data_IF_739822038977
#
_entry.id   IF_739822038977
#
_cell.length_a   1.000
_cell.length_b   1.000
_cell.length_c   1.000
_cell.angle_alpha   90.00
_cell.angle_beta   90.00
_cell.angle_gamma   90.00
#
_symmetry.space_group_name_H-M   'P 1'
#
loop_
_entity.id
_entity.type
_entity.pdbx_description
1 polymer ?
#
# COMPACT_ATOMS: atom_id res chain seq x y z
N UNK A 1 -48.69 8.17 -24.23
CA UNK A 1 -47.70 8.30 -23.17
C UNK A 1 -46.70 8.53 -23.56
N UNK A 2 -46.07 9.87 -23.38
CA UNK A 2 -44.47 10.84 -23.61
C UNK A 2 -43.79 9.88 -22.67
N UNK A 3 -42.53 9.56 -23.20
CA UNK A 3 -41.14 9.48 -22.97
C UNK A 3 -40.46 10.64 -22.06
N UNK A 4 -40.19 10.99 -21.22
CA UNK A 4 -39.16 11.46 -20.59
C UNK A 4 -38.07 11.03 -20.33
N UNK A 5 -37.47 11.92 -21.17
CA UNK A 5 -35.69 11.76 -20.95
C UNK A 5 -34.96 11.86 -19.40
N UNK A 6 -34.43 11.12 -19.02
CA UNK A 6 -33.77 11.75 -18.06
C UNK A 6 -32.87 12.66 -17.81
N UNK A 7 -33.07 13.78 -16.66
CA UNK A 7 -32.08 15.06 -17.15
C UNK A 7 -31.28 14.84 -16.76
N UNK A 8 -30.01 16.06 -17.20
CA UNK A 8 -28.41 15.90 -17.88
C UNK A 8 -27.83 16.21 -16.11
N UNK A 9 -27.08 15.29 -15.89
CA UNK A 9 -26.06 15.43 -14.77
C UNK A 9 -25.31 16.64 -14.46
N UNK A 10 -26.73 17.57 -13.61
CA UNK A 10 -25.39 18.76 -12.92
C UNK A 10 -24.10 18.89 -12.27
N UNK A 11 -23.05 18.96 -13.54
CA UNK A 11 -21.83 19.68 -13.09
C UNK A 11 -22.07 20.10 -11.50
N UNK A 12 -21.47 19.30 -10.53
CA UNK A 12 -21.71 20.30 -9.04
C UNK A 12 -21.03 21.71 -9.23
N UNK A 13 -21.54 22.47 -8.71
CA UNK A 13 -21.48 24.03 -8.59
C UNK A 13 -19.97 24.07 -7.88
N UNK A 14 -18.95 24.87 -8.60
CA UNK A 14 -17.96 25.73 -7.54
C UNK A 14 -18.56 26.10 -6.12
N UNK A 15 -17.46 25.00 -5.61
CA UNK A 15 -17.91 25.61 -4.01
C UNK A 15 -17.31 26.93 -4.20
N UNK A 16 -18.43 28.08 -3.39
CA UNK A 16 -17.78 29.68 -3.05
C UNK A 16 -16.28 29.33 -2.41
N UNK A 17 -15.44 30.23 -2.81
CA UNK A 17 -13.74 30.07 -2.53
C UNK A 17 -13.88 30.51 -1.06
N UNK A 18 -13.34 29.71 -0.35
CA UNK A 18 -12.87 30.43 0.94
C UNK A 18 -11.60 31.22 1.14
N UNK A 19 -11.04 32.01 0.97
CA UNK A 19 -10.11 32.92 1.20
C UNK A 19 -9.11 32.54 2.10
N UNK A 20 -9.43 31.91 3.37
CA UNK A 20 -8.64 31.36 4.23
C UNK A 20 -8.00 29.49 4.30
N UNK A 21 -8.81 28.95 3.41
CA UNK A 21 -8.97 27.78 3.23
C UNK A 21 -7.76 27.91 1.57
N UNK A 22 -8.03 28.59 0.88
CA UNK A 22 -7.30 28.74 -0.11
C UNK A 22 -6.01 29.74 0.03
N UNK A 23 -6.02 30.34 1.44
CA UNK A 23 -4.36 30.74 1.60
C UNK A 23 -3.75 29.74 2.07
N UNK A 24 -4.30 28.90 3.34
CA UNK A 24 -4.07 27.51 3.61
C UNK A 24 -3.76 26.95 2.88
N UNK A 25 -4.31 26.41 1.83
CA UNK A 25 -4.00 25.56 0.52
C UNK A 25 -2.76 26.00 -0.59
N UNK A 26 -2.70 27.16 -0.57
CA UNK A 26 -1.36 27.89 -1.23
C UNK A 26 -0.29 27.81 -0.16
N UNK A 27 -0.26 28.42 0.75
CA UNK A 27 0.71 27.77 1.65
C UNK A 27 1.59 26.15 1.98
N UNK A 28 0.37 25.77 2.18
CA UNK A 28 0.80 24.02 2.38
C UNK A 28 1.15 23.44 1.23
N UNK A 29 1.25 23.93 -0.15
CA UNK A 29 1.52 22.77 -1.52
C UNK A 29 3.00 24.05 -1.81
N UNK A 30 3.05 24.82 -1.49
CA UNK A 30 4.40 25.76 -1.84
C UNK A 30 5.80 25.09 -1.91
N UNK A 31 5.78 23.89 -0.92
CA UNK A 31 7.06 23.07 -0.55
C UNK A 31 7.09 22.43 0.27
N UNK A 32 7.50 21.15 0.88
CA UNK A 32 7.22 20.05 1.53
C UNK A 32 7.45 21.08 3.03
N UNK A 33 6.54 20.68 3.77
CA UNK A 33 6.19 21.12 4.83
C UNK A 33 5.76 20.04 5.99
N UNK A 34 6.44 20.10 7.48
CA UNK A 34 5.75 19.62 8.61
C UNK A 34 4.44 20.05 9.45
N UNK A 35 3.70 19.16 9.55
CA UNK A 35 2.13 19.47 10.21
C UNK A 35 2.62 19.24 11.72
N UNK A 36 1.37 20.01 13.03
CA UNK A 36 1.57 19.92 14.07
C UNK A 36 -0.17 20.13 13.84
N UNK A 37 -0.95 18.95 14.62
CA UNK A 37 -2.38 19.08 14.95
C UNK A 37 -2.03 20.47 16.28
N UNK A 38 -3.36 21.06 15.96
CA UNK A 38 -3.55 22.56 16.84
C UNK A 38 -4.05 21.69 18.01
N UNK A 39 -3.94 22.21 18.81
CA UNK A 39 -4.48 21.20 20.48
C UNK A 39 -5.92 22.39 21.11
N UNK A 40 -5.53 23.56 20.80
CA UNK A 40 -6.29 25.14 21.45
C UNK A 40 -5.53 25.42 22.69
N UNK A 41 -4.23 24.56 23.23
CA UNK A 41 -3.25 24.86 24.00
C UNK A 41 -1.97 25.95 23.57
N UNK A 42 -2.57 26.93 23.68
CA UNK A 42 -1.17 28.20 22.82
C UNK A 42 0.48 27.16 23.36
N UNK A 43 0.62 27.11 24.46
CA UNK A 43 1.74 26.45 25.36
C UNK A 43 1.95 25.60 24.26
N UNK A 44 1.52 24.42 24.29
CA UNK A 44 1.46 22.63 23.87
C UNK A 44 1.70 23.27 22.26
N UNK A 45 1.01 24.01 21.68
CA UNK A 45 1.15 24.30 20.17
C UNK A 45 2.41 25.22 19.77
N UNK A 46 2.80 26.17 20.93
CA UNK A 46 3.78 26.89 20.38
C UNK A 46 5.60 26.10 20.86
N UNK A 47 5.05 24.78 21.39
CA UNK A 47 6.21 23.54 21.56
C UNK A 47 6.84 23.21 20.65
N UNK A 48 5.07 22.73 20.05
CA UNK A 48 4.74 21.29 18.69
C UNK A 48 5.76 22.59 17.47
N UNK A 49 5.35 23.31 17.10
CA UNK A 49 5.92 24.23 16.11
C UNK A 49 7.58 24.58 16.28
N UNK A 50 7.98 24.59 17.61
CA UNK A 50 9.51 24.92 17.65
C UNK A 50 10.39 23.47 17.41
N UNK A 51 10.06 22.58 17.53
CA UNK A 51 10.34 21.14 17.83
C UNK A 51 10.49 20.98 15.84
N UNK A 52 9.47 21.35 15.62
CA UNK A 52 8.88 21.06 13.62
C UNK A 52 10.39 21.82 13.27
N UNK A 53 10.30 23.10 13.69
CA UNK A 53 11.09 24.25 12.85
C UNK A 53 12.55 24.01 13.25
N UNK A 54 12.62 23.36 14.20
CA UNK A 54 14.44 22.69 14.72
C UNK A 54 14.49 21.47 13.84
N UNK A 55 13.25 20.52 13.88
CA UNK A 55 13.39 19.36 13.35
C UNK A 55 13.93 19.42 11.43
N UNK A 56 12.95 20.55 11.09
CA UNK A 56 13.49 20.84 9.83
C UNK A 56 14.29 21.31 8.93
N UNK A 57 15.34 22.22 10.19
CA UNK A 57 16.33 22.98 10.18
C UNK A 57 17.44 21.75 9.70
N UNK A 58 17.11 21.27 10.94
CA UNK A 58 18.45 19.99 11.04
C UNK A 58 18.29 18.99 9.94
N UNK A 59 16.84 18.51 8.83
CA UNK A 59 16.67 17.40 7.68
C UNK A 59 17.43 18.22 6.65
N UNK A 60 16.75 19.15 6.49
CA UNK A 60 18.19 20.68 5.44
C UNK A 60 19.04 20.64 5.51
N UNK A 61 20.07 20.27 6.70
CA UNK A 61 21.28 20.47 6.81
C UNK A 61 22.32 19.26 6.77
N UNK A 62 21.23 18.02 6.60
CA UNK A 62 21.78 16.59 5.96
C UNK A 62 21.03 15.80 5.50
N UNK A 63 20.38 16.39 4.51
CA UNK A 63 19.53 15.84 3.21
C UNK A 63 19.17 16.84 2.41
N UNK A 64 18.63 16.63 1.51
CA UNK A 64 18.54 17.53 0.35
C UNK A 64 17.22 18.07 0.88
N UNK A 65 16.90 17.86 1.30
CA UNK A 65 15.11 18.37 2.00
C UNK A 65 15.29 19.91 2.37
N UNK A 66 14.36 20.76 0.82
CA UNK A 66 14.23 22.38 1.32
C UNK A 66 12.86 22.21 1.79
N UNK A 67 12.60 21.89 3.29
CA UNK A 67 11.46 22.35 3.83
C UNK A 67 11.27 23.77 4.16
N UNK A 68 9.59 24.26 4.26
CA UNK A 68 9.34 25.54 4.43
C UNK A 68 8.87 25.15 6.21
N UNK A 69 8.50 26.82 6.57
CA UNK A 69 8.19 26.73 8.44
C UNK A 69 7.00 25.55 8.52
N UNK A 70 7.24 25.15 9.75
CA UNK A 70 5.42 24.06 10.03
C UNK A 70 4.50 25.15 10.36
N UNK A 71 3.53 24.13 9.82
CA UNK A 71 2.03 24.78 9.73
C UNK A 71 1.20 23.98 10.87
N UNK A 72 0.08 24.74 11.68
CA UNK A 72 -0.67 24.11 12.52
C UNK A 72 -1.86 23.81 11.77
N UNK A 73 -2.49 22.60 12.26
CA UNK A 73 -2.86 21.95 11.35
C UNK A 73 -4.61 21.73 12.49
N UNK A 74 -5.74 22.36 11.77
CA UNK A 74 -7.44 22.00 12.07
C UNK A 74 -7.29 20.42 11.04
N UNK A 75 -7.52 19.38 12.14
CA UNK A 75 -7.83 18.66 11.36
C UNK A 75 -9.57 18.26 11.18
N UNK A 76 -10.00 18.97 11.45
CA UNK A 76 -11.78 19.26 10.90
C UNK A 76 -11.79 19.74 9.57
N UNK A 77 -10.95 20.93 9.48
CA UNK A 77 -11.05 21.66 8.70
C UNK A 77 -10.04 22.00 7.00
N UNK A 78 -9.34 22.06 7.44
CA UNK A 78 -7.68 21.68 6.81
C UNK A 78 -7.11 20.58 6.28
N UNK A 79 -6.55 20.70 5.00
CA UNK A 79 -6.70 19.92 4.01
C UNK A 79 -4.89 18.73 4.47
N UNK A 80 -5.52 17.56 5.18
CA UNK A 80 -4.29 17.09 5.53
C UNK A 80 -3.62 16.18 4.47
N UNK A 81 -3.65 15.98 3.05
CA UNK A 81 -2.82 15.21 2.17
C UNK A 81 -1.93 15.99 1.61
N UNK A 82 -1.76 17.30 1.94
CA UNK A 82 -0.25 17.91 1.88
C UNK A 82 0.53 17.73 2.65
N UNK A 83 0.48 17.31 3.67
CA UNK A 83 2.06 17.07 4.52
C UNK A 83 2.34 15.37 4.26
N UNK A 84 3.35 15.03 4.20
CA UNK A 84 3.79 13.84 4.37
C UNK A 84 3.75 13.52 6.01
N UNK A 85 3.96 14.20 6.76
CA UNK A 85 4.38 13.66 8.15
C UNK A 85 3.36 14.66 9.06
N UNK A 86 1.97 14.31 9.76
CA UNK A 86 1.16 15.21 10.97
C UNK A 86 2.45 15.12 12.15
N UNK A 87 2.18 15.60 13.47
CA UNK A 87 2.93 15.65 14.54
C UNK A 87 1.41 16.10 15.04
N UNK A 88 0.86 15.00 15.93
CA UNK A 88 -0.68 15.16 17.23
C UNK A 88 0.52 14.75 18.57
N UNK A 89 0.09 15.90 18.94
CA UNK A 89 0.20 16.06 20.40
C UNK A 89 -1.12 15.56 21.29
N UNK A 90 -0.96 14.81 22.39
CA UNK A 90 -2.10 14.22 22.76
C UNK A 90 -2.60 15.24 24.03
N UNK A 91 -3.72 15.67 23.82
CA UNK A 91 -3.41 16.76 25.39
C UNK A 91 -4.90 16.03 26.56
N UNK A 92 -4.41 15.25 27.19
CA UNK A 92 -5.40 14.35 28.33
C UNK A 92 -6.76 15.08 28.16
N UNK A 93 -6.72 16.58 28.76
CA UNK A 93 -8.21 17.31 29.06
C UNK A 93 -8.90 18.00 27.75
N UNK A 94 -8.41 17.43 26.44
CA UNK A 94 -9.04 18.33 25.31
C UNK A 94 -10.40 17.47 24.92
N UNK A 95 -11.37 17.89 24.52
CA UNK A 95 -12.50 18.02 23.69
C UNK A 95 -11.92 16.73 22.99
N UNK A 96 -12.33 15.71 22.72
CA UNK A 96 -12.23 14.13 21.76
C UNK A 96 -12.45 14.67 20.41
N UNK A 97 -12.31 14.48 19.48
CA UNK A 97 -12.32 15.22 18.16
C UNK A 97 -13.72 14.83 17.33
N UNK A 98 -14.21 16.05 16.53
CA UNK A 98 -15.38 15.03 16.30
C UNK A 98 -15.26 13.53 15.18
N UNK A 99 -16.51 12.70 15.04
CA UNK A 99 -16.46 11.84 14.28
C UNK A 99 -16.28 12.26 12.87
N UNK A 100 -16.86 13.60 12.39
CA UNK A 100 -15.96 13.80 11.04
C UNK A 100 -14.28 14.19 10.90
N UNK A 101 -14.08 14.71 11.66
CA UNK A 101 -12.70 14.92 11.91
C UNK A 101 -11.64 13.88 12.17
N UNK A 102 -12.50 12.34 12.88
CA UNK A 102 -11.65 11.36 12.82
C UNK A 102 -11.60 10.72 11.42
N UNK A 103 -13.12 10.69 10.55
CA UNK A 103 -12.96 10.14 9.85
C UNK A 103 -12.10 10.50 8.41
N UNK A 104 -11.81 11.87 8.36
CA UNK A 104 -10.66 12.82 7.95
C UNK A 104 -9.35 12.19 8.03
N UNK A 105 -9.05 12.25 9.32
CA UNK A 105 -7.83 11.68 9.89
C UNK A 105 -7.39 9.93 9.41
N UNK A 106 -8.91 8.92 9.52
CA UNK A 106 -8.70 7.60 9.16
C UNK A 106 -8.62 7.86 7.11
N UNK A 107 -9.06 8.46 6.71
CA UNK A 107 -8.82 7.86 5.20
C UNK A 107 -7.28 8.84 4.94
N UNK A 108 -7.04 9.83 5.54
CA UNK A 108 -5.47 10.10 5.83
C UNK A 108 -4.69 9.13 5.77
N UNK A 109 -4.72 8.55 6.71
CA UNK A 109 -3.95 7.13 7.40
C UNK A 109 -4.03 5.61 6.22
N UNK A 110 -5.27 5.70 5.76
CA UNK A 110 -5.65 4.80 4.73
C UNK A 110 -4.91 5.21 3.31
N UNK A 111 -4.94 6.49 2.68
CA UNK A 111 -3.73 6.82 1.82
C UNK A 111 -2.29 7.07 2.05
N UNK A 112 -1.83 6.73 3.07
CA UNK A 112 -0.35 6.05 3.45
C UNK A 112 0.12 7.70 3.94
N UNK A 113 -0.58 8.40 3.84
CA UNK A 113 -0.06 9.50 5.43
C UNK A 113 0.30 8.74 6.86
N UNK A 114 1.30 9.43 7.06
CA UNK A 114 1.93 9.52 8.53
C UNK A 114 1.21 10.14 9.54
N UNK A 115 1.22 10.16 10.67
CA UNK A 115 1.13 10.47 12.23
C UNK A 115 1.68 9.80 13.64
N UNK A 116 2.30 10.77 13.54
CA UNK A 116 3.03 10.88 14.92
C UNK A 116 2.40 10.73 16.24
N UNK A 117 1.57 10.22 16.87
CA UNK A 117 1.05 10.74 18.30
C UNK A 117 1.98 10.89 19.21
N UNK A 118 1.94 12.04 19.98
CA UNK A 118 2.70 11.93 20.88
C UNK A 118 1.94 12.22 22.39
N UNK A 119 2.10 11.24 23.22
CA UNK A 119 1.10 11.36 24.64
C UNK A 119 2.16 12.35 25.47
N UNK A 120 3.38 12.72 25.37
CA UNK A 120 3.87 13.95 26.34
C UNK A 120 3.70 13.91 27.34
N UNK A 121 3.81 12.29 28.27
CA UNK A 121 3.40 11.71 29.64
C UNK A 121 4.41 10.63 29.59
N UNK A 122 5.80 10.47 29.39
CA UNK A 122 6.48 9.46 29.53
C UNK A 122 7.33 9.71 30.74
N UNK A 123 7.62 10.48 31.39
CA UNK A 123 8.05 11.14 32.52
C UNK A 123 7.26 11.30 33.69
N UNK A 124 6.02 11.11 33.53
CA UNK A 124 4.91 10.94 34.49
C UNK A 124 4.79 9.51 35.00
N UNK A 125 4.68 8.56 33.65
CA UNK A 125 4.64 7.20 33.77
C UNK A 125 5.20 5.91 34.73
N UNK A 126 4.90 5.75 36.12
CA UNK A 126 5.55 4.94 36.51
C UNK A 126 6.66 3.93 35.55
N UNK A 127 7.35 3.26 36.24
CA UNK A 127 7.72 1.94 35.79
C UNK A 127 6.61 0.72 35.25
N UNK A 128 6.42 0.17 34.19
CA UNK A 128 5.70 -0.70 34.04
C UNK A 128 4.20 -0.11 34.17
N UNK A 129 3.72 1.18 34.32
CA UNK A 129 2.54 1.98 33.81
C UNK A 129 2.38 3.12 32.66
N UNK A 130 3.37 2.36 31.81
CA UNK A 130 3.27 3.12 30.49
C UNK A 130 1.97 3.27 29.74
N UNK A 131 1.28 2.05 29.41
CA UNK A 131 -0.04 1.98 29.05
C UNK A 131 -1.10 2.63 29.61
N UNK A 132 -1.24 3.14 31.38
CA UNK A 132 -2.36 3.74 32.16
C UNK A 132 -2.37 5.75 32.32
N UNK A 133 -1.48 6.29 31.60
CA UNK A 133 -0.74 7.44 32.10
C UNK A 133 -1.86 8.13 31.22
N UNK A 134 -2.38 9.67 31.46
CA UNK A 134 -3.19 10.35 30.98
C UNK A 134 -3.26 10.43 29.68
N UNK A 135 -1.97 10.85 28.84
CA UNK A 135 -1.81 11.06 27.55
C UNK A 135 -2.44 9.64 26.92
N UNK A 136 -2.19 8.71 26.86
CA UNK A 136 -1.85 7.18 26.58
C UNK A 136 -3.98 6.82 27.12
N UNK A 137 -4.05 7.39 27.91
CA UNK A 137 -5.90 7.05 27.87
C UNK A 137 -6.93 7.25 27.20
N UNK A 138 -6.24 9.39 26.76
CA UNK A 138 -6.99 10.06 26.12
C UNK A 138 -6.65 9.74 24.13
N UNK A 139 -5.16 9.21 24.21
CA UNK A 139 -4.83 8.58 22.87
C UNK A 139 -5.73 7.17 22.32
N UNK A 140 -5.96 6.40 23.49
CA UNK A 140 -6.64 5.34 23.25
C UNK A 140 -8.31 5.43 23.02
N UNK A 141 -8.56 6.53 23.58
CA UNK A 141 -10.37 6.89 23.03
C UNK A 141 -10.19 7.38 21.62
N UNK A 142 -9.53 8.44 21.41
CA UNK A 142 -9.24 8.71 19.78
C UNK A 142 -9.15 7.48 19.10
N UNK A 143 -8.30 6.63 18.96
CA UNK A 143 -7.82 5.18 18.42
C UNK A 143 -8.88 4.33 17.96
N UNK A 144 -9.71 4.32 19.46
CA UNK A 144 -10.99 3.51 19.38
C UNK A 144 -11.62 3.68 18.50
N UNK A 145 -12.11 5.04 17.75
CA UNK A 145 -12.77 5.33 16.85
C UNK A 145 -12.08 5.72 15.33
N UNK A 146 -11.32 5.22 14.80
CA UNK A 146 -10.34 5.04 13.84
C UNK A 146 -10.32 3.57 13.49
N UNK A 147 -10.64 3.09 12.46
CA UNK A 147 -10.26 1.76 12.03
C UNK A 147 -8.70 1.47 11.83
N UNK A 148 -8.59 1.42 12.66
CA UNK A 148 -6.77 1.12 12.25
C UNK A 148 -6.05 -0.61 13.35
N UNK A 149 -5.43 -0.87 12.62
CA UNK A 149 -4.91 -2.01 13.34
C UNK A 149 -3.97 -2.18 14.56
N UNK A 150 -4.36 -2.97 15.40
CA UNK A 150 -3.93 -3.12 16.86
C UNK A 150 -2.29 -2.59 16.66
N UNK A 151 -2.36 -1.68 17.76
CA UNK A 151 -0.59 -1.38 17.88
C UNK A 151 -0.08 -2.37 18.76
N UNK A 152 1.56 -2.25 18.53
CA UNK A 152 2.06 -3.19 18.96
C UNK A 152 3.59 -2.27 19.31
N UNK A 153 4.50 -2.96 20.15
CA UNK A 153 5.82 -2.40 20.48
C UNK A 153 6.75 -2.80 19.44
N UNK A 154 7.52 -1.33 18.74
CA UNK A 154 8.29 -1.46 17.83
C UNK A 154 9.06 -3.31 17.95
N UNK A 155 8.87 -4.31 16.83
CA UNK A 155 9.28 -5.37 16.81
C UNK A 155 11.10 -4.98 16.38
N UNK A 156 11.89 -5.29 17.31
CA UNK A 156 13.65 -5.84 16.50
C UNK A 156 13.70 -5.71 15.03
N UNK A 157 12.95 -6.38 14.45
CA UNK A 157 12.78 -6.93 13.01
C UNK A 157 12.23 -5.64 12.11
N UNK A 158 11.57 -4.64 12.97
CA UNK A 158 10.59 -3.59 12.33
C UNK A 158 11.94 -2.63 11.18
N UNK A 159 11.16 -1.63 10.27
CA UNK A 159 11.77 -1.20 9.38
C UNK A 159 12.79 -0.38 9.81
N UNK A 160 12.08 0.51 11.05
CA UNK A 160 12.80 1.94 11.88
C UNK A 160 13.92 1.11 12.76
N UNK A 161 14.15 -0.11 13.27
CA UNK A 161 15.00 -0.20 13.82
C UNK A 161 16.02 -0.86 12.85
N UNK A 162 16.24 -1.25 11.42
CA UNK A 162 16.89 -1.11 10.61
C UNK A 162 17.55 -0.02 9.43
N UNK A 163 17.00 0.66 9.66
CA UNK A 163 17.23 2.15 9.02
C UNK A 163 18.41 3.08 9.91
N UNK A 164 19.08 3.64 9.51
CA UNK A 164 20.09 4.22 9.80
C UNK A 164 21.31 3.94 10.99
N UNK A 165 22.06 2.47 10.76
CA UNK A 165 23.31 2.09 11.52
C UNK A 165 22.42 1.12 12.70
N UNK A 166 21.21 0.01 12.30
CA UNK A 166 20.71 -0.37 13.39
C UNK A 166 20.44 0.19 14.57
N UNK A 167 19.42 1.22 14.58
CA UNK A 167 19.18 1.44 15.54
C UNK A 167 18.25 0.80 16.96
N UNK A 168 18.61 0.69 17.69
CA UNK A 168 18.41 -0.37 18.58
C UNK A 168 17.67 0.34 19.62
N UNK A 169 17.44 1.43 19.76
CA UNK A 169 16.77 2.72 21.07
C UNK A 169 16.19 3.67 20.29
N UNK A 170 15.53 4.09 20.58
CA UNK A 170 14.18 5.36 20.20
C UNK A 170 14.28 6.67 20.99
N UNK A 171 15.64 6.83 21.19
CA UNK A 171 16.44 8.03 21.78
C UNK A 171 15.23 9.29 21.42
N UNK A 172 14.63 9.80 22.10
CA UNK A 172 14.24 11.17 22.05
C UNK A 172 14.47 11.80 23.01
N UNK A 173 13.66 13.05 23.56
CA UNK A 173 13.46 13.87 25.07
C UNK A 173 14.03 13.09 25.82
N UNK A 174 13.87 11.86 25.91
CA UNK A 174 13.76 10.89 27.04
C UNK A 174 14.19 9.47 26.66
N UNK A 175 14.42 8.34 27.14
CA UNK A 175 14.90 7.26 26.76
C UNK A 175 14.63 6.06 27.11
N UNK A 176 13.41 6.68 28.23
CA UNK A 176 12.73 5.10 28.61
C UNK A 176 11.51 5.05 27.66
N UNK A 177 11.44 6.10 27.22
CA UNK A 177 10.04 5.95 26.11
C UNK A 177 9.95 4.74 25.31
N UNK A 178 8.69 3.92 25.32
CA UNK A 178 8.31 2.77 24.44
C UNK A 178 7.86 3.49 23.11
N UNK A 179 8.32 3.00 22.14
CA UNK A 179 7.52 3.38 20.68
C UNK A 179 6.56 2.47 20.10
N UNK A 180 5.81 2.28 19.79
CA UNK A 180 4.63 1.78 19.46
C UNK A 180 4.43 1.90 17.48
N UNK A 181 3.90 1.24 16.94
CA UNK A 181 3.43 1.15 15.95
C UNK A 181 2.92 0.08 14.98
N UNK A 182 2.07 -0.11 13.97
CA UNK A 182 0.70 -0.54 13.47
C UNK A 182 1.71 -1.88 13.52
N UNK A 183 0.40 -2.98 14.14
CA UNK A 183 0.74 -4.28 14.25
C UNK A 183 0.64 -5.00 12.86
N UNK A 184 1.58 -5.73 13.03
CA UNK A 184 1.62 -6.54 11.56
C UNK A 184 1.22 -7.79 11.69
N UNK A 185 0.62 -8.23 10.78
CA UNK A 185 -0.22 -9.53 10.96
C UNK A 185 0.52 -10.40 11.58
N UNK A 186 0.29 -11.51 12.38
CA UNK A 186 0.77 -12.20 13.38
C UNK A 186 1.11 -13.62 12.42
N UNK A 187 2.82 -13.36 12.74
CA UNK A 187 3.07 -14.52 11.88
C UNK A 187 2.20 -15.77 12.40
N UNK A 188 2.80 -16.91 11.55
CA UNK A 188 2.43 -18.67 12.36
C UNK A 188 3.16 -18.84 12.85
N UNK A 189 2.89 -19.42 14.59
CA UNK A 189 3.78 -19.18 15.37
C UNK A 189 4.06 -20.98 15.40
N UNK A 190 3.60 -21.70 14.37
CA UNK A 190 4.30 -22.81 13.91
C UNK A 190 5.66 -22.88 12.95
N UNK A 191 5.76 -21.78 12.11
CA UNK A 191 6.48 -21.59 11.11
C UNK A 191 7.98 -20.95 11.57
N UNK A 192 9.05 -21.39 10.21
CA UNK A 192 10.37 -21.15 10.94
C UNK A 192 10.03 -19.88 11.26
N UNK A 193 10.52 -19.40 12.60
CA UNK A 193 11.17 -18.05 13.16
C UNK A 193 11.88 -17.73 11.91
N UNK A 194 11.92 -16.60 11.10
CA UNK A 194 12.91 -16.15 9.89
C UNK A 194 12.12 -15.03 9.71
N UNK A 195 13.32 -13.60 10.27
CA UNK A 195 12.97 -12.48 9.02
C UNK A 195 12.35 -12.26 7.63
N UNK A 196 11.03 -11.54 7.80
CA UNK A 196 10.01 -11.03 7.06
C UNK A 196 10.34 -10.00 6.45
N UNK A 197 10.66 -9.02 5.75
CA UNK A 197 11.16 -7.94 5.32
C UNK A 197 9.20 -7.41 5.41
N UNK A 198 9.08 -5.72 6.00
CA UNK A 198 8.40 -5.57 6.15
C UNK A 198 7.36 -4.60 4.68
N UNK A 199 6.39 -4.87 4.50
CA UNK A 199 5.58 -4.70 3.14
C UNK A 199 5.60 -2.57 3.14
N UNK A 200 5.32 -2.26 1.78
CA UNK A 200 5.11 -0.52 1.80
C UNK A 200 3.78 -0.49 1.66
N UNK A 201 2.90 -0.29 2.30
CA UNK A 201 1.06 0.46 2.84
C UNK A 201 0.82 0.50 1.28
N UNK A 202 -0.57 -0.17 1.22
CA UNK A 202 -1.63 -0.06 0.38
C UNK A 202 -1.30 1.61 -0.39
N UNK A 203 -1.40 2.29 0.12
CA UNK A 203 -1.37 3.47 -0.04
C UNK A 203 0.09 4.18 -0.78
N UNK A 204 0.95 3.77 0.00
CA UNK A 204 2.19 4.25 -0.50
C UNK A 204 2.64 3.83 -2.03
N UNK A 205 1.98 2.24 -2.32
CA UNK A 205 1.88 1.73 -3.55
C UNK A 205 1.12 2.45 -4.56
N UNK A 206 -0.18 2.84 -4.14
CA UNK A 206 -0.92 3.49 -5.10
C UNK A 206 -0.27 4.70 -5.54
N UNK A 207 0.26 5.49 -4.12
CA UNK A 207 0.64 7.05 -4.89
C UNK A 207 1.99 6.61 -6.11
N UNK A 208 2.60 5.50 -5.89
CA UNK A 208 3.94 5.70 -6.41
C UNK A 208 3.68 5.18 -8.13
N UNK A 209 2.28 4.04 -8.12
CA UNK A 209 1.93 3.83 -9.27
C UNK A 209 0.64 5.02 -10.05
N UNK A 210 0.12 5.93 -9.50
CA UNK A 210 -0.58 7.15 -10.02
C UNK A 210 0.60 8.17 -10.42
N UNK A 211 1.65 8.39 -10.01
CA UNK A 211 2.58 9.45 -10.59
C UNK A 211 2.96 8.75 -11.63
N UNK A 212 3.02 7.22 -12.02
CA UNK A 212 3.63 6.70 -13.62
C UNK A 212 2.39 6.38 -14.69
N UNK A 213 1.26 6.51 -14.29
CA UNK A 213 -0.28 5.61 -15.05
C UNK A 213 -0.29 6.67 -16.39
N UNK A 214 0.27 7.97 -16.40
CA UNK A 214 0.30 9.06 -17.40
C UNK A 214 1.41 8.35 -18.80
N UNK A 215 2.26 8.15 -18.16
CA UNK A 215 3.88 7.38 -18.84
C UNK A 215 3.87 6.04 -19.48
N UNK A 216 3.25 5.26 -18.31
CA UNK A 216 3.44 3.74 -17.79
C UNK A 216 2.93 2.78 -19.37
N UNK A 217 1.89 3.10 -20.14
CA UNK A 217 1.94 2.72 -21.50
C UNK A 217 2.93 3.71 -22.25
N UNK A 218 3.73 5.16 -22.40
CA UNK A 218 4.26 5.08 -23.28
C UNK A 218 6.10 5.12 -22.82
N UNK A 219 6.43 4.21 -21.77
CA UNK A 219 7.39 3.56 -21.74
C UNK A 219 7.37 2.64 -22.23
N UNK A 220 6.80 1.88 -23.29
CA UNK A 220 6.64 0.70 -24.10
C UNK A 220 7.25 1.27 -25.27
N UNK A 221 8.42 1.52 -25.45
CA UNK A 221 9.10 1.43 -26.72
C UNK A 221 9.00 -0.19 -26.57
N UNK A 222 9.39 -0.60 -28.18
CA UNK A 222 9.10 -2.23 -28.70
C UNK A 222 10.76 -2.84 -27.88
N UNK A 223 11.12 -2.63 -26.73
CA UNK A 223 12.21 -3.29 -26.12
C UNK A 223 12.44 -3.03 -24.73
N UNK A 224 11.53 -2.52 -23.91
CA UNK A 224 11.47 -2.29 -22.07
C UNK A 224 10.88 -3.19 -21.38
N UNK A 225 9.72 -3.58 -21.12
CA UNK A 225 8.64 -4.30 -20.52
C UNK A 225 7.88 -5.07 -20.67
N UNK A 226 8.13 -6.96 -20.32
CA UNK A 226 7.24 -7.65 -20.98
C UNK A 226 6.60 -8.63 -20.06
N UNK A 227 6.27 -8.05 -19.16
CA UNK A 227 5.65 -9.04 -17.72
C UNK A 227 4.04 -8.83 -18.44
N UNK A 228 3.58 -8.17 -18.59
CA UNK A 228 2.21 -8.55 -19.55
C UNK A 228 2.13 -10.00 -20.25
N UNK A 229 2.87 -9.68 -21.12
CA UNK A 229 3.52 -10.76 -22.38
C UNK A 229 3.53 -12.07 -21.43
N UNK A 230 4.49 -12.34 -20.30
CA UNK A 230 4.76 -13.40 -19.80
C UNK A 230 3.86 -13.78 -19.32
N UNK A 231 2.96 -13.16 -18.40
CA UNK A 231 1.58 -13.83 -17.69
C UNK A 231 0.72 -14.54 -18.52
N UNK A 232 0.21 -13.34 -19.92
CA UNK A 232 -0.80 -13.99 -20.58
C UNK A 232 -0.22 -15.38 -21.45
N UNK A 233 0.73 -15.17 -21.77
CA UNK A 233 1.46 -16.49 -22.57
C UNK A 233 1.30 -17.51 -21.35
N UNK A 234 1.86 -17.88 -20.36
CA UNK A 234 1.69 -18.57 -19.34
C UNK A 234 0.50 -19.12 -19.26
N UNK A 235 -0.82 -18.07 -18.50
CA UNK A 235 -2.11 -18.44 -18.56
C UNK A 235 -2.47 -18.95 -20.18
N UNK A 236 -2.55 -18.79 -20.79
CA UNK A 236 -2.75 -19.14 -22.47
C UNK A 236 -1.89 -20.57 -22.77
N UNK A 237 -0.95 -21.12 -22.13
CA UNK A 237 -0.57 -22.32 -22.06
C UNK A 237 -1.49 -23.43 -21.30
N UNK A 238 -2.08 -22.78 -20.10
CA UNK A 238 -2.33 -23.26 -19.38
C UNK A 238 -4.36 -23.83 -19.32
N UNK A 239 -4.60 -23.18 -19.78
CA UNK A 239 -6.46 -22.74 -19.99
C UNK A 239 -7.11 -23.65 -21.41
N UNK A 240 -7.75 -24.55 -21.27
CA UNK A 240 -8.57 -25.22 -22.21
C UNK A 240 -8.98 -23.97 -23.27
N UNK A 241 -9.61 -24.35 -24.87
CA UNK A 241 -9.65 -23.45 -25.78
C UNK A 241 -11.25 -23.38 -25.22
N UNK A 242 -11.58 -21.88 -25.45
CA UNK A 242 -12.88 -21.44 -24.94
C UNK A 242 -12.94 -20.16 -24.33
N UNK A 243 -13.88 -19.29 -23.94
CA UNK A 243 -14.41 -18.16 -23.21
C UNK A 243 -14.21 -18.48 -21.80
N UNK A 244 -13.45 -17.82 -20.85
CA UNK A 244 -13.42 -17.69 -19.66
C UNK A 244 -13.74 -16.85 -19.03
N UNK A 245 -14.04 -16.50 -17.84
CA UNK A 245 -13.79 -15.28 -16.81
C UNK A 245 -12.39 -15.36 -16.18
N UNK A 246 -12.36 -13.92 -16.35
CA UNK A 246 -11.10 -13.90 -16.17
C UNK A 246 -11.12 -12.59 -15.13
N UNK A 247 -10.11 -12.54 -13.97
CA UNK A 247 -9.59 -11.89 -12.88
C UNK A 247 -8.06 -11.28 -13.34
N UNK A 248 -7.98 -9.75 -13.90
CA UNK A 248 -6.75 -9.32 -14.12
C UNK A 248 -6.62 -8.53 -12.65
N UNK A 249 -5.63 -9.35 -11.83
CA UNK A 249 -4.96 -8.54 -10.15
C UNK A 249 -3.70 -7.83 -10.21
N UNK A 250 -4.08 -6.38 -10.31
CA UNK A 250 -2.99 -5.62 -10.29
C UNK A 250 -3.30 -5.15 -11.66
N UNK A 251 -4.36 -4.99 -12.67
CA UNK A 251 -4.28 -5.03 -13.99
C UNK A 251 -3.52 -3.66 -14.36
N UNK A 252 -3.29 -2.67 -13.44
CA UNK A 252 -2.30 -1.23 -13.65
C UNK A 252 -3.16 -0.31 -14.73
N UNK A 253 -2.64 -0.12 -15.78
CA UNK A 253 -3.40 0.53 -17.57
C UNK A 253 -4.14 -0.61 -17.88
N UNK A 254 -4.35 -2.16 -17.86
CA UNK A 254 -4.96 -2.78 -18.46
C UNK A 254 -3.91 -3.74 -20.09
N UNK A 255 -2.89 -3.77 -19.48
CA UNK A 255 -1.83 -3.68 -20.44
C UNK A 255 -2.26 -6.25 -20.76
N UNK A 256 -2.58 -6.29 -19.33
CA UNK A 256 -2.72 -7.86 -19.72
C UNK A 256 -4.06 -8.33 -19.94
N UNK A 257 -4.58 -7.43 -19.70
CA UNK A 257 -6.64 -7.53 -19.95
C UNK A 257 -6.43 -7.17 -21.45
N UNK A 258 -5.64 -6.57 -22.31
CA UNK A 258 -5.36 -6.28 -23.70
C UNK A 258 -4.54 -7.69 -24.28
N UNK A 259 -3.71 -8.26 -24.10
CA UNK A 259 -3.78 -9.59 -24.41
C UNK A 259 -5.09 -10.64 -24.00
N UNK A 260 -5.82 -10.44 -23.21
CA UNK A 260 -6.61 -11.75 -22.96
C UNK A 260 -8.02 -11.72 -23.44
N UNK A 261 -8.39 -10.57 -23.66
CA UNK A 261 -9.71 -9.76 -23.91
C UNK A 261 -10.40 -10.75 -24.78
N UNK A 262 -9.53 -11.55 -25.78
CA UNK A 262 -10.14 -12.17 -27.10
C UNK A 262 -10.72 -14.05 -26.22
N UNK A 263 -9.68 -14.17 -25.89
CA UNK A 263 -10.39 -15.35 -24.70
C UNK A 263 -11.40 -14.91 -23.63
N UNK A 264 -11.55 -13.65 -23.24
CA UNK A 264 -12.37 -13.51 -22.28
C UNK A 264 -14.17 -13.25 -22.60
N UNK A 265 -15.12 -13.94 -21.87
CA UNK A 265 -16.08 -13.87 -21.64
C UNK A 265 -16.82 -12.90 -20.86
N UNK A 266 -15.97 -12.98 -19.50
CA UNK A 266 -15.92 -11.92 -18.60
C UNK A 266 -14.63 -11.35 -18.31
N UNK A 267 -13.92 -9.86 -18.36
CA UNK A 267 -12.80 -9.78 -17.78
C UNK A 267 -12.69 -8.50 -16.69
N UNK A 268 -12.83 -9.03 -15.29
CA UNK A 268 -12.53 -7.78 -14.20
C UNK A 268 -11.59 -7.76 -13.92
N UNK A 269 -11.11 -6.36 -13.31
CA UNK A 269 -9.75 -5.76 -13.08
C UNK A 269 -9.80 -5.61 -11.72
N UNK A 270 -8.63 -5.37 -11.03
CA UNK A 270 -8.35 -4.53 -9.62
C UNK A 270 -6.96 -4.15 -9.69
N UNK A 271 -7.15 -2.92 -8.88
CA UNK A 271 -6.00 -1.70 -9.00
C UNK A 271 -5.72 -1.09 -7.66
N UNK A 272 -4.90 -0.62 -7.18
CA UNK A 272 -4.58 -0.01 -5.87
C UNK A 272 -5.00 1.23 -6.58
N UNK A 273 -4.28 1.84 -7.58
CA UNK A 273 -4.27 3.08 -8.27
C UNK A 273 -5.11 3.59 -9.27
N UNK A 274 -6.27 4.39 -8.51
CA UNK A 274 -7.25 5.19 -9.35
C UNK A 274 -6.86 5.34 -10.65
N UNK A 275 -5.65 6.69 -10.78
CA UNK A 275 -4.86 7.10 -12.12
C UNK A 275 -4.51 5.89 -13.40
N UNK A 276 -4.25 4.70 -12.65
CA UNK A 276 -4.04 3.26 -13.62
C UNK A 276 -5.13 2.75 -13.83
N UNK A 277 -6.58 2.72 -13.59
CA UNK A 277 -7.22 2.35 -13.49
C UNK A 277 -8.25 2.85 -14.46
N UNK A 278 -8.37 4.67 -14.49
CA UNK A 278 -8.76 5.25 -15.64
C UNK A 278 -7.96 5.15 -16.88
N UNK A 279 -7.01 4.56 -17.02
CA UNK A 279 -5.81 4.21 -18.40
C UNK A 279 -6.58 2.73 -18.69
N UNK A 280 -6.82 1.99 -17.79
CA UNK A 280 -7.50 0.85 -17.75
C UNK A 280 -8.87 0.94 -18.37
N UNK A 281 -9.68 1.97 -17.90
CA UNK A 281 -10.91 2.32 -18.86
C UNK A 281 -11.36 3.10 -20.06
N UNK A 282 -10.40 3.80 -19.95
CA UNK A 282 -10.34 4.10 -21.78
C UNK A 282 -9.87 3.14 -23.10
N UNK A 283 -9.53 2.34 -22.26
CA UNK A 283 -9.61 1.11 -23.50
C UNK A 283 -10.86 0.32 -23.49
N UNK A 284 -11.71 0.44 -22.62
CA UNK A 284 -12.91 -0.37 -22.71
C UNK A 284 -12.79 -1.99 -23.00
N UNK A 285 -11.78 -2.37 -22.54
CA UNK A 285 -12.01 -4.34 -22.50
C UNK A 285 -12.38 -4.65 -21.32
N UNK A 286 -13.13 -4.00 -20.13
CA UNK A 286 -13.07 -4.85 -18.86
C UNK A 286 -14.57 -4.58 -18.60
N UNK A 287 -14.87 -5.80 -18.13
CA UNK A 287 -16.81 -5.61 -17.78
C UNK A 287 -17.06 -4.80 -16.24
N UNK A 288 -15.61 -4.99 -15.51
CA UNK A 288 -15.52 -4.60 -14.30
C UNK A 288 -14.14 -3.90 -13.73
N UNK A 289 -14.03 -2.75 -13.07
CA UNK A 289 -12.64 -2.18 -12.98
C UNK A 289 -12.94 -1.68 -11.08
N UNK A 290 -12.62 -2.09 -10.50
CA UNK A 290 -12.09 -2.16 -9.26
C UNK A 290 -11.17 -1.49 -8.40
N UNK A 291 -11.20 -0.16 -8.02
CA UNK A 291 -10.10 -0.01 -6.98
C UNK A 291 -9.91 -0.36 -5.57
N UNK A 292 -8.81 -1.24 -5.28
CA UNK A 292 -8.85 -1.91 -4.51
C UNK A 292 -7.65 -2.73 -3.98
N UNK A 293 -7.76 -3.49 -2.82
CA UNK A 293 -6.55 -4.52 -2.50
C UNK A 293 -7.23 -5.58 -3.48
N UNK A 294 -6.18 -6.46 -4.10
CA UNK A 294 -6.04 -7.45 -4.69
C UNK A 294 -6.79 -8.84 -3.86
N UNK A 295 -6.23 -8.84 -2.84
CA UNK A 295 -6.62 -9.87 -1.52
C UNK A 295 -7.55 -9.79 -1.57
N UNK A 296 -8.35 -8.63 -0.64
CA UNK A 296 -9.86 -8.70 -0.61
C UNK A 296 -11.00 -8.81 -1.57
N UNK A 297 -10.27 -8.12 -2.85
CA UNK A 297 -11.32 -8.18 -3.90
C UNK A 297 -11.53 -9.57 -4.56
N UNK A 298 -10.19 -10.53 -4.22
CA UNK A 298 -10.15 -11.94 -5.00
C UNK A 298 -11.09 -12.71 -3.64
N UNK A 299 -10.86 -12.44 -2.13
CA UNK A 299 -11.79 -13.03 -1.27
C UNK A 299 -13.24 -13.15 -1.60
N UNK A 300 -13.40 -11.66 -1.73
CA UNK A 300 -15.19 -11.57 -2.12
C UNK A 300 -15.71 -12.18 -3.53
N UNK A 301 -14.69 -12.83 -3.99
CA UNK A 301 -15.80 -13.91 -4.91
C UNK A 301 -15.38 -15.08 -5.25
N UNK A 302 -15.60 -15.96 -4.56
CA UNK A 302 -15.35 -17.41 -4.26
C UNK A 302 -15.81 -18.13 -5.49
N UNK A 303 -14.99 -18.96 -5.94
CA UNK A 303 -14.69 -19.71 -6.98
C UNK A 303 -15.91 -18.89 -8.54
N UNK A 304 -15.46 -17.88 -8.68
CA UNK A 304 -15.64 -16.63 -9.54
C UNK A 304 -14.97 -16.82 -11.14
N UNK A 305 -14.10 -17.25 -11.01
CA UNK A 305 -12.71 -17.12 -12.07
C UNK A 305 -12.51 -18.39 -12.66
N UNK A 306 -12.24 -18.61 -14.01
CA UNK A 306 -11.62 -19.96 -14.39
C UNK A 306 -10.04 -19.37 -14.57
N UNK A 307 -9.84 -18.05 -15.14
CA UNK A 307 -8.32 -17.89 -14.82
C UNK A 307 -7.90 -16.47 -14.14
N UNK A 308 -6.63 -16.44 -13.10
CA UNK A 308 -6.74 -15.23 -12.55
C UNK A 308 -5.00 -14.70 -13.35
N UNK A 309 -5.05 -13.73 -13.93
CA UNK A 309 -3.36 -13.31 -14.09
C UNK A 309 -3.02 -12.35 -13.23
N UNK A 310 -1.83 -11.82 -12.81
CA UNK A 310 -1.02 -11.23 -11.44
C UNK A 310 0.27 -10.73 -12.71
N UNK A 311 0.49 -9.57 -13.13
CA UNK A 311 1.80 -9.29 -13.61
C UNK A 311 2.33 -8.14 -12.55
N UNK A 312 3.57 -8.98 -12.47
CA UNK A 312 4.59 -7.59 -11.70
C UNK A 312 3.85 -7.40 -10.15
N UNK A 313 2.86 -7.59 -9.55
CA UNK A 313 1.66 -7.05 -8.62
C UNK A 313 2.12 -8.15 -7.42
N UNK A 314 2.84 -9.13 -7.51
CA UNK A 314 3.07 -9.96 -6.34
C UNK A 314 4.24 -9.31 -5.86
N UNK A 315 5.30 -8.74 -6.69
CA UNK A 315 6.36 -8.56 -6.06
C UNK A 315 6.48 -7.17 -5.06
N UNK A 316 4.91 -7.13 -4.80
CA UNK A 316 4.83 -5.79 -3.20
C UNK A 316 4.29 -6.94 -2.16
N UNK A 317 4.65 -8.38 -1.92
CA UNK A 317 4.36 -8.75 -1.02
C UNK A 317 5.36 -9.61 -0.50
N UNK A 318 5.70 -9.62 0.69
CA UNK A 318 6.85 -10.40 1.30
C UNK A 318 6.34 -11.76 1.43
N UNK A 319 5.21 -11.75 1.92
CA UNK A 319 4.51 -13.19 2.17
C UNK A 319 3.17 -13.50 0.98
N UNK A 320 3.35 -14.77 0.39
CA UNK A 320 2.32 -14.55 -0.30
C UNK A 320 1.34 -15.77 -0.16
N UNK A 321 1.50 -16.48 1.06
CA UNK A 321 0.39 -16.78 1.75
C UNK A 321 -0.88 -16.04 1.80
N UNK A 322 -1.07 -14.84 1.94
CA UNK A 322 -2.60 -14.21 2.01
C UNK A 322 -3.47 -14.05 0.17
N UNK A 323 -2.50 -13.63 -0.64
CA UNK A 323 -2.70 -12.93 -1.96
C UNK A 323 -2.88 -14.82 -2.82
N UNK A 324 -1.99 -16.07 -2.62
CA UNK A 324 -2.20 -16.71 -2.93
C UNK A 324 -3.39 -17.92 -2.60
N UNK A 325 -3.81 -17.82 -1.15
CA UNK A 325 -5.67 -17.93 -0.28
C UNK A 325 -6.16 -17.78 -1.10
N UNK A 326 -6.36 -16.33 -0.99
CA UNK A 326 -7.38 -15.35 -1.96
C UNK A 326 -7.50 -15.93 -3.52
N UNK A 327 -6.12 -15.80 -4.22
CA UNK A 327 -6.93 -16.52 -5.57
C UNK A 327 -7.26 -18.13 -5.58
N UNK A 328 -6.58 -19.05 -4.53
CA UNK A 328 -7.58 -20.26 -4.02
C UNK A 328 -9.25 -20.14 -3.96
N UNK A 329 -9.49 -19.25 -3.59
CA UNK A 329 -10.88 -19.03 -2.71
C UNK A 329 -11.60 -18.73 -4.27
N UNK A 330 -11.30 -17.59 -4.98
CA UNK A 330 -11.78 -17.44 -6.00
C UNK A 330 -11.76 -17.98 -7.36
N UNK A 331 -10.59 -18.61 -7.53
CA UNK A 331 -10.64 -19.87 -8.11
C UNK A 331 -11.90 -20.62 -8.51
N UNK A 332 -12.37 -21.22 -9.88
CA UNK A 332 -12.89 -22.48 -9.86
C UNK A 332 -11.94 -24.19 -9.47
N UNK A 333 -12.56 -24.66 -9.25
CA UNK A 333 -11.75 -26.31 -9.41
C UNK A 333 -11.09 -26.72 -10.76
N UNK A 334 -9.61 -26.53 -10.97
CA UNK A 334 -8.29 -26.99 -12.12
C UNK A 334 -8.31 -25.07 -12.76
N UNK A 335 -8.93 -24.22 -12.11
CA UNK A 335 -8.62 -23.20 -12.51
C UNK A 335 -7.21 -22.89 -12.46
N UNK A 336 -6.96 -21.46 -13.14
CA UNK A 336 -5.44 -21.16 -13.56
C UNK A 336 -4.86 -20.34 -12.30
N UNK A 337 -4.42 -19.67 -12.26
CA UNK A 337 -3.07 -18.76 -11.50
C UNK A 337 -1.85 -18.55 -12.33
N UNK A 338 -2.00 -17.57 -13.02
CA UNK A 338 -0.69 -17.08 -13.95
C UNK A 338 0.20 -15.96 -13.01
N UNK A 339 1.05 -15.53 -12.89
CA UNK A 339 1.96 -14.42 -12.31
C UNK A 339 3.39 -14.20 -12.59
N UNK A 340 4.05 -13.22 -12.26
CA UNK A 340 5.72 -12.55 -12.57
C UNK A 340 5.76 -12.39 -11.55
N UNK A 341 7.00 -12.77 -10.66
CA UNK A 341 8.03 -12.42 -9.50
C UNK A 341 9.17 -11.93 -10.31
N UNK A 342 10.07 -11.48 -8.88
CA UNK A 342 11.47 -11.36 -9.30
C UNK A 342 11.83 -12.61 -8.15
N UNK A 343 12.79 -13.37 -8.98
CA UNK A 343 13.69 -14.48 -8.93
C UNK A 343 14.94 -13.41 -7.30
N UNK A 344 14.93 -15.09 -6.35
CA UNK A 344 15.94 -14.22 -5.37
C UNK A 344 16.85 -15.57 -5.75
N UNK A 345 18.28 -14.79 -6.48
CA UNK A 345 19.33 -15.30 -6.91
C UNK A 345 19.96 -15.99 -5.42
N UNK A 346 20.12 -15.00 -4.42
CA UNK A 346 20.85 -15.49 -3.15
C UNK A 346 20.43 -16.66 -2.54
N UNK A 347 19.47 -17.24 -2.61
CA UNK A 347 18.45 -17.90 -1.49
C UNK A 347 17.21 -18.29 -2.56
N UNK A 348 17.30 -19.89 -2.81
CA UNK A 348 16.03 -20.47 -3.28
C UNK A 348 14.87 -20.71 -2.45
N UNK A 349 15.23 -20.25 -1.08
CA UNK A 349 14.23 -20.71 -0.36
C UNK A 349 13.71 -19.39 0.85
N UNK A 350 14.43 -18.88 0.46
CA UNK A 350 13.79 -17.24 1.24
C UNK A 350 13.42 -15.82 0.74
N UNK A 351 12.40 -15.17 1.03
CA UNK A 351 12.44 -14.16 0.20
C UNK A 351 13.51 -12.69 1.26
N UNK A 352 13.46 -12.00 0.20
CA UNK A 352 14.29 -10.82 0.66
C UNK A 352 13.54 -9.37 -0.10
N UNK A 353 14.27 -8.03 0.76
CA UNK A 353 13.93 -7.15 -0.35
C UNK A 353 14.86 -7.03 -1.38
N UNK A 354 13.95 -6.59 -2.63
CA UNK A 354 14.80 -6.32 -4.02
C UNK A 354 15.27 -5.14 -3.93
N UNK A 355 16.00 -4.69 -5.06
CA UNK A 355 16.08 -3.32 -5.18
C UNK A 355 15.84 -3.13 -6.68
N UNK A 356 15.00 -2.07 -7.15
CA UNK A 356 14.23 -1.40 -8.23
C UNK A 356 14.89 -0.37 -8.96
N UNK A 357 15.13 -0.04 -9.79
CA UNK A 357 16.27 1.06 -10.50
C UNK A 357 15.71 2.64 -10.13
N UNK A 358 14.95 3.06 -9.04
CA UNK A 358 14.81 4.47 -8.99
C UNK A 358 13.37 3.88 -8.53
N UNK A 359 12.71 2.82 -7.82
CA UNK A 359 11.28 3.07 -6.61
C UNK A 359 12.68 3.12 -5.55
N UNK A 360 12.30 4.21 -4.60
CA UNK A 360 12.38 3.93 -2.94
C UNK A 360 13.01 3.03 -2.20
N UNK A 361 14.33 2.53 -2.27
CA UNK A 361 14.61 1.40 -0.82
C UNK A 361 13.32 1.33 -0.38
N UNK A 362 13.24 -0.23 -0.17
CA UNK A 362 12.05 -0.73 0.47
C UNK A 362 10.61 -0.95 0.07
N UNK A 363 10.23 -1.25 -1.20
CA UNK A 363 9.09 -1.63 -1.54
C UNK A 363 8.70 -3.10 -2.36
N UNK A 364 9.84 -3.69 -2.63
CA UNK A 364 9.41 -4.65 -3.52
C UNK A 364 10.22 -5.97 -2.80
N UNK A 365 10.07 -7.33 -3.25
CA UNK A 365 10.58 -8.61 -2.74
C UNK A 365 11.05 -9.11 -4.01
N UNK A 366 12.10 -10.01 -3.72
CA UNK A 366 12.75 -11.39 -4.67
C UNK A 366 12.37 -12.39 -3.76
N UNK A 367 11.64 -13.35 -4.29
CA UNK A 367 11.29 -14.67 -3.92
C UNK A 367 12.22 -15.60 -4.43
N UNK A 368 12.65 -16.27 -3.29
CA UNK A 368 13.24 -17.52 -3.68
C UNK A 368 12.01 -19.00 -4.73
N UNK A 369 12.54 -19.40 -5.42
CA UNK A 369 11.82 -20.51 -6.06
C UNK A 369 11.27 -21.52 -5.67
N UNK A 370 11.80 -22.09 -4.68
CA UNK A 370 11.79 -23.06 -3.34
C UNK A 370 10.68 -22.63 -2.59
N UNK A 371 10.87 -21.61 -2.23
CA UNK A 371 9.59 -20.50 -1.15
C UNK A 371 8.24 -20.76 -2.26
N UNK A 372 8.38 -19.87 -3.37
CA UNK A 372 6.63 -19.86 -3.80
C UNK A 372 6.45 -21.15 -4.02
N UNK A 373 6.93 -22.32 -4.64
CA UNK A 373 6.35 -23.94 -4.62
C UNK A 373 5.75 -24.35 -3.19
N UNK A 374 6.75 -23.77 -2.40
CA UNK A 374 5.57 -24.05 -0.98
C UNK A 374 4.52 -23.64 -0.62
N UNK A 375 4.73 -22.27 -0.79
CA UNK A 375 3.67 -21.55 -0.66
C UNK A 375 2.28 -21.69 -1.61
N UNK A 376 2.73 -22.08 -3.04
CA UNK A 376 1.49 -22.32 -3.93
C UNK A 376 1.04 -23.65 -3.38
N UNK A 377 1.79 -24.31 -2.82
CA UNK A 377 1.40 -25.82 -2.39
C UNK A 377 0.56 -25.69 -1.49
N UNK A 378 1.19 -24.90 -0.68
CA UNK A 378 0.68 -24.65 0.82
C UNK A 378 -1.01 -23.68 0.88
N UNK A 379 -1.23 -23.03 -0.31
CA UNK A 379 -2.47 -22.62 -0.70
C UNK A 379 -3.38 -23.47 -1.17
N UNK A 380 -3.22 -24.63 -1.52
CA UNK A 380 -3.87 -25.75 -2.52
C UNK A 380 -3.53 -25.39 -3.79
N UNK A 381 -2.45 -25.06 -4.64
CA UNK A 381 -2.01 -25.31 -5.96
C UNK A 381 -0.88 -26.38 -5.93
N UNK A 382 -1.77 -26.88 -8.05
CA UNK A 382 0.10 -27.33 -8.14
C UNK A 382 0.42 -26.50 -9.38
N UNK A 383 1.98 -26.37 -8.92
CA UNK A 383 2.75 -25.45 -9.83
C UNK A 383 3.23 -26.03 -11.35
N UNK A 384 2.56 -25.79 -12.58
CA UNK A 384 3.06 -26.30 -13.90
C UNK A 384 3.68 -25.10 -14.88
N UNK A 385 3.84 -24.25 -14.36
CA UNK A 385 5.01 -23.37 -14.66
C UNK A 385 5.52 -23.06 -13.86
N UNK A 386 7.31 -22.84 -13.98
CA UNK A 386 8.29 -22.20 -13.22
C UNK A 386 9.57 -21.76 -13.75
N UNK A 387 9.56 -20.90 -14.42
CA UNK A 387 10.69 -20.97 -15.62
C UNK A 387 11.04 -19.47 -15.25
N UNK A 388 12.28 -18.82 -15.48
CA UNK A 388 12.66 -17.51 -15.69
C UNK A 388 12.98 -17.26 -17.34
N UNK A 389 12.29 -15.52 -17.26
CA UNK A 389 12.32 -15.31 -18.42
C UNK A 389 12.94 -13.54 -18.02
N UNK A 390 13.08 -12.86 -19.16
CA UNK A 390 13.69 -11.16 -19.22
C UNK A 390 11.82 -10.55 -18.84
N UNK A 391 12.20 -10.23 -18.09
CA UNK A 391 11.16 -8.80 -17.52
C UNK A 391 11.18 -7.91 -18.33
N UNK A 392 12.30 -7.14 -18.32
CA UNK A 392 12.31 -6.11 -18.83
C UNK A 392 13.97 -5.85 -19.05
N UNK A 393 14.45 -4.76 -20.42
CA UNK A 393 15.79 -4.15 -20.21
C UNK A 393 15.49 -3.10 -20.13
N UNK A 394 16.22 -2.33 -19.51
CA UNK A 394 16.36 -1.05 -18.92
C UNK A 394 18.12 -0.59 -19.33
N UNK A 395 18.62 0.42 -20.30
CA UNK A 395 19.99 0.98 -20.08
C UNK A 395 20.55 0.02 -20.12
N UNK A 396 20.69 -1.28 -20.78
CA UNK A 396 21.30 -2.31 -21.37
C UNK A 396 21.58 -3.28 -20.39
N UNK A 397 21.14 -3.15 -19.61
CA UNK A 397 20.42 -4.49 -18.18
C UNK A 397 19.23 -5.02 -18.40
N UNK A 398 19.21 -6.41 -18.70
CA UNK A 398 17.84 -7.42 -18.30
C UNK A 398 17.68 -7.52 -16.79
N UNK A 399 16.73 -7.42 -16.29
CA UNK A 399 15.61 -7.89 -15.50
C UNK A 399 15.34 -9.35 -15.68
N UNK A 400 15.40 -10.47 -14.83
CA UNK A 400 14.69 -11.72 -15.04
C UNK A 400 13.15 -11.27 -14.05
N UNK A 401 12.48 -12.15 -14.55
CA UNK A 401 11.23 -12.27 -14.04
C UNK A 401 11.23 -13.75 -13.66
N UNK A 402 10.50 -14.34 -12.23
CA UNK A 402 9.96 -15.82 -12.43
C UNK A 402 8.49 -15.96 -13.07
N UNK A 403 8.51 -16.39 -13.88
CA UNK A 403 7.25 -16.63 -14.31
C UNK A 403 6.24 -17.91 -13.43
N UNK A 404 5.25 -18.04 -12.91
CA UNK A 404 4.61 -19.21 -12.30
C UNK A 404 3.38 -19.30 -12.67
N UNK A 405 3.34 -20.57 -13.02
CA UNK A 405 1.88 -20.80 -13.70
C UNK A 405 1.06 -21.85 -12.47
N UNK A 406 0.06 -21.68 -11.94
CA UNK A 406 -0.18 -22.84 -10.54
C UNK A 406 -1.85 -22.94 -10.92
N UNK A 407 -2.12 -24.68 -10.71
CA UNK A 407 -3.16 -25.32 -11.09
C UNK A 407 -3.81 -25.24 -9.27
N UNK A 408 -4.92 -24.75 -9.75
CA UNK A 408 -6.30 -24.99 -8.70
C UNK A 408 -6.65 -26.53 -8.25
N UNK A 409 -6.19 -27.15 -7.23
CA UNK A 409 -6.55 -28.53 -7.26
C UNK A 409 -7.94 -28.40 -6.47
N UNK A 410 -8.68 -29.30 -6.88
CA UNK A 410 -10.25 -29.80 -6.29
C UNK A 410 -10.29 -29.49 -5.06
N UNK A 411 -11.34 -28.87 -4.34
CA UNK A 411 -11.28 -28.73 -3.06
C UNK A 411 -12.07 -30.63 -2.76
N UNK A 412 -11.17 -30.92 -1.54
CA UNK A 412 -11.51 -32.60 -0.92
C UNK A 412 -12.67 -32.19 -0.58
N UNK A 413 -13.97 -33.32 -0.93
CA UNK A 413 -15.73 -32.59 -0.65
C UNK A 413 -15.98 -33.51 0.37
#
# INVERSE_FOLDING_TARGET
>A
LSTVAPPPAQAAEPRPADPQADAFAAKATSGARLAYVTTGNAEVDAISKAGLQSLTVFLGQRTALEGGEPLGLDIARDELAFFPLIYWPIVPDAPKPSAQALARVDAYMKQGGTILFDTRDAVEAAPGAETRSPGMVALRGILSSLDIPELEPIPREHVLTKTFFLLRDFPGRFTAGRLWVEAMPAADPDGPDERRPARAGDGQIAAIYAARAARWDAGAGPQAYRGADLVAEALLRMVPDGALDIADAGCGTGLVGALLKSRARRLDGVDLSAPMLERARDKGLYDALVCGDLVGFLAERPSRYDAIACAATLIHFGDLGPPLAAAAAALRDGGVFAATLFPNPDDADAIAVGSLDGLAQGGCFVHGRAYVERAAAAAGFAVEIAEEAVHETQAGRSRTALVVGLRRRPREG
#
